data_IF_582943117707
#
_entry.id   IF_582943117707
#
_cell.length_a   1.000
_cell.length_b   1.000
_cell.length_c   1.000
_cell.angle_alpha   90.00
_cell.angle_beta   90.00
_cell.angle_gamma   90.00
#
_symmetry.space_group_name_H-M   'P 1'
#
loop_
_entity.id
_entity.type
_entity.pdbx_description
1 polymer ?
#
# COMPACT_ATOMS: atom_id res chain seq x y z
N UNK A 1 9.30 30.28 -24.92
CA UNK A 1 8.27 30.33 -24.48
C UNK A 1 7.67 28.67 -24.88
N UNK A 2 6.96 27.61 -24.28
CA UNK A 2 7.05 26.57 -24.17
C UNK A 2 6.73 26.21 -22.65
N UNK A 3 6.08 26.59 -21.45
CA UNK A 3 5.49 26.03 -20.36
C UNK A 3 4.56 25.16 -20.56
N UNK A 4 5.48 23.42 -20.12
CA UNK A 4 4.45 22.47 -20.44
C UNK A 4 4.22 22.51 -18.56
N UNK A 5 2.44 22.69 -19.13
CA UNK A 5 1.77 22.86 -17.89
C UNK A 5 1.34 21.40 -16.86
N UNK A 6 1.96 21.30 -16.13
CA UNK A 6 2.28 20.11 -15.37
C UNK A 6 0.93 19.72 -14.92
N UNK A 7 0.48 18.20 -14.90
CA UNK A 7 -0.80 17.97 -14.35
C UNK A 7 -1.34 18.74 -13.16
N UNK A 8 -2.24 19.02 -12.65
CA UNK A 8 -2.63 19.52 -11.21
C UNK A 8 -2.03 18.45 -10.07
N UNK A 9 -1.72 17.74 -10.41
CA UNK A 9 -1.54 16.38 -9.65
C UNK A 9 0.03 16.71 -8.72
N UNK A 10 0.57 17.35 -9.53
CA UNK A 10 2.31 17.50 -9.06
C UNK A 10 2.33 18.75 -9.35
N UNK A 11 1.68 19.69 -8.82
CA UNK A 11 2.24 21.75 -8.55
C UNK A 11 2.37 20.75 -7.01
N UNK A 12 3.88 21.55 -6.99
CA UNK A 12 3.74 21.94 -5.71
C UNK A 12 2.93 22.66 -4.92
N UNK A 13 2.10 22.66 -4.08
CA UNK A 13 1.22 23.22 -3.12
C UNK A 13 2.45 23.91 -2.23
N UNK A 14 2.72 25.04 -2.52
CA UNK A 14 3.18 25.86 -1.37
C UNK A 14 2.57 26.28 -0.28
N UNK A 15 2.38 24.83 1.09
CA UNK A 15 1.86 25.43 1.77
C UNK A 15 2.10 23.98 2.83
N UNK A 16 3.55 24.37 3.57
CA UNK A 16 3.56 23.94 4.82
C UNK A 16 2.55 23.50 5.92
N UNK A 17 2.86 23.50 7.20
CA UNK A 17 2.30 22.62 8.18
C UNK A 17 0.79 23.12 8.37
N UNK A 18 0.20 23.49 7.67
CA UNK A 18 -1.23 23.50 7.67
C UNK A 18 -2.25 22.56 7.85
N UNK A 19 -1.48 21.39 6.50
CA UNK A 19 -2.47 19.83 6.44
C UNK A 19 -2.55 19.03 7.84
N UNK A 20 -1.78 19.49 8.53
CA UNK A 20 -2.00 18.76 9.96
C UNK A 20 -3.44 19.16 10.70
N UNK A 21 -3.94 20.43 10.43
CA UNK A 21 -5.01 21.51 10.82
C UNK A 21 -6.62 20.68 10.56
N UNK A 22 -6.33 20.62 9.05
CA UNK A 22 -7.09 19.97 7.81
C UNK A 22 -7.79 18.41 8.57
N UNK A 23 -6.74 17.77 9.44
CA UNK A 23 -7.07 16.25 9.75
C UNK A 23 -8.38 16.65 10.98
N UNK A 24 -8.66 18.01 11.35
CA UNK A 24 -9.08 18.37 12.90
C UNK A 24 -8.82 17.33 13.85
N UNK A 25 -9.32 16.60 14.64
CA UNK A 25 -9.02 16.19 16.07
C UNK A 25 -8.32 15.19 15.76
N UNK A 26 -7.86 14.03 14.56
CA UNK A 26 -7.08 13.15 14.11
C UNK A 26 -6.10 13.95 13.66
N UNK A 27 -5.35 15.22 13.26
CA UNK A 27 -4.27 15.29 13.00
C UNK A 27 -3.58 16.23 14.57
N UNK A 28 -4.88 16.91 14.86
CA UNK A 28 -4.35 16.89 16.63
C UNK A 28 -3.47 16.01 17.04
N UNK A 29 -4.51 14.84 17.45
CA UNK A 29 -3.26 13.38 17.98
C UNK A 29 -2.16 13.21 17.62
N UNK A 30 -2.66 13.15 16.01
CA UNK A 30 -1.10 13.07 15.02
C UNK A 30 -0.09 13.49 15.73
N UNK A 31 -0.34 14.99 15.38
CA UNK A 31 0.74 15.96 15.98
C UNK A 31 1.28 16.04 17.33
N UNK A 32 0.15 15.23 17.90
CA UNK A 32 0.47 14.91 19.71
C UNK A 32 1.46 14.04 20.08
N UNK A 33 1.40 13.21 19.11
CA UNK A 33 1.71 11.57 19.19
C UNK A 33 3.23 11.52 20.03
N UNK A 34 3.75 10.68 20.69
CA UNK A 34 4.66 10.54 21.34
C UNK A 34 5.84 10.08 20.24
N UNK A 35 5.84 9.11 19.31
CA UNK A 35 6.63 8.46 18.01
C UNK A 35 5.67 8.47 17.11
N UNK A 36 6.42 8.03 16.04
CA UNK A 36 5.99 8.24 15.01
C UNK A 36 5.02 6.49 14.68
N UNK A 37 5.55 5.56 15.08
CA UNK A 37 4.41 4.52 15.32
C UNK A 37 2.86 4.43 15.75
N UNK A 38 3.24 5.35 16.90
CA UNK A 38 1.55 5.73 17.11
C UNK A 38 0.76 6.94 16.70
N UNK A 39 1.85 7.81 16.21
CA UNK A 39 1.06 8.64 14.70
C UNK A 39 0.33 7.69 13.70
N UNK A 40 0.80 6.53 13.13
CA UNK A 40 0.16 6.38 11.90
C UNK A 40 -0.41 5.15 11.92
N UNK A 41 -0.26 4.21 13.93
CA UNK A 41 -1.29 3.52 14.07
C UNK A 41 -2.89 4.19 14.53
N UNK A 42 -2.53 5.38 14.73
CA UNK A 42 -4.26 6.53 15.05
C UNK A 42 -4.41 6.39 13.83
N UNK A 43 -3.71 6.94 12.83
CA UNK A 43 -4.04 7.10 11.50
C UNK A 43 -5.11 6.22 10.96
N UNK A 44 -4.48 4.76 10.82
CA UNK A 44 -4.74 3.76 10.75
C UNK A 44 -6.45 2.98 11.22
N UNK A 45 -6.28 3.22 12.26
CA UNK A 45 -7.32 2.74 12.94
C UNK A 45 -8.57 3.67 12.85
N UNK A 46 -8.47 4.98 12.33
CA UNK A 46 -9.11 5.88 12.35
C UNK A 46 -9.39 6.61 11.15
N UNK A 47 -8.54 6.47 10.07
CA UNK A 47 -8.70 7.11 8.56
C UNK A 47 -10.00 6.39 7.99
N UNK A 48 -10.16 5.39 8.16
CA UNK A 48 -11.70 5.03 7.53
C UNK A 48 -13.08 5.83 7.73
N UNK A 49 -12.85 6.30 9.36
CA UNK A 49 -14.06 6.56 9.82
C UNK A 49 -14.18 8.00 9.14
N UNK A 50 -12.67 8.36 9.28
CA UNK A 50 -12.91 10.05 9.07
C UNK A 50 -12.50 10.59 7.54
N UNK A 51 -12.23 9.86 6.47
CA UNK A 51 -11.80 10.10 5.50
C UNK A 51 -12.85 9.26 4.28
N UNK A 52 -13.85 8.77 4.59
CA UNK A 52 -15.09 7.93 3.68
C UNK A 52 -14.47 6.99 2.44
N UNK A 53 -13.24 7.44 2.14
CA UNK A 53 -12.88 6.16 0.76
C UNK A 53 -11.90 6.17 0.99
N UNK A 54 -10.48 5.78 1.97
CA UNK A 54 -9.51 5.17 2.55
C UNK A 54 -9.33 4.13 3.64
N UNK A 55 -8.73 3.06 3.47
CA UNK A 55 -8.51 2.22 4.03
C UNK A 55 -6.96 2.06 4.48
N UNK A 56 -6.78 2.55 5.86
CA UNK A 56 -5.13 2.13 6.09
C UNK A 56 -4.67 1.30 6.88
N UNK A 57 -3.51 0.29 6.74
CA UNK A 57 -3.26 -0.83 7.51
C UNK A 57 -2.10 -0.73 7.40
N UNK A 58 -1.38 -0.97 8.81
CA UNK A 58 -0.14 -1.01 9.07
C UNK A 58 0.72 -2.02 9.49
N UNK A 59 1.11 -2.80 9.01
CA UNK A 59 2.03 -4.12 9.55
C UNK A 59 3.88 -4.21 9.50
N UNK A 60 3.86 -5.35 9.34
CA UNK A 60 5.76 -5.56 10.12
C UNK A 60 5.69 -6.34 8.91
N UNK A 61 6.74 -6.33 8.02
CA UNK A 61 7.60 -7.02 7.31
C UNK A 61 8.20 -7.90 7.75
N UNK A 62 8.09 -9.17 7.15
CA UNK A 62 8.64 -10.23 7.76
C UNK A 62 10.23 -10.67 7.55
N UNK A 63 10.82 -10.34 6.63
CA UNK A 63 11.64 -10.09 6.12
C UNK A 63 12.92 -9.57 6.77
N UNK A 64 12.75 -8.05 6.83
CA UNK A 64 14.14 -7.02 7.84
C UNK A 64 12.83 -5.89 8.72
N UNK A 65 11.77 -6.76 9.11
CA UNK A 65 10.97 -5.81 10.12
C UNK A 65 10.78 -4.75 9.89
N UNK A 66 10.43 -3.83 8.71
CA UNK A 66 10.62 -2.47 7.89
C UNK A 66 8.89 -2.76 8.52
N UNK A 67 8.03 -0.98 8.46
CA UNK A 67 6.84 -1.26 8.71
C UNK A 67 6.04 -1.16 7.44
N UNK A 68 5.25 -1.33 6.87
CA UNK A 68 4.44 -1.33 5.38
C UNK A 68 3.29 -0.70 5.79
N UNK A 69 2.74 1.18 5.56
CA UNK A 69 1.55 1.67 5.69
C UNK A 69 0.99 1.08 4.11
N UNK A 70 0.02 0.44 4.09
CA UNK A 70 -0.58 0.14 2.76
C UNK A 70 -1.82 1.11 2.57
N UNK A 71 -1.71 1.92 1.72
CA UNK A 71 -3.14 2.38 1.38
C UNK A 71 -4.11 1.66 0.41
N UNK A 72 -5.13 1.52 0.64
CA UNK A 72 -6.42 1.08 -0.07
C UNK A 72 -7.65 1.76 -0.41
N UNK A 73 -7.74 2.17 -1.75
CA UNK A 73 -8.75 2.94 -1.61
C UNK A 73 -10.47 2.45 -1.23
N UNK A 74 -11.29 2.51 -1.44
CA UNK A 74 -12.43 1.87 -0.58
C UNK A 74 -13.49 1.80 -1.95
N UNK A 75 -13.90 0.64 -1.87
CA UNK A 75 -15.04 0.37 -3.12
C UNK A 75 -15.48 1.56 -3.78
N UNK A 76 -15.61 1.71 -5.10
CA UNK A 76 -16.27 2.97 -5.59
C UNK A 76 -15.77 4.12 -5.41
N UNK A 77 -14.65 4.68 -4.37
CA UNK A 77 -13.90 5.39 -3.98
C UNK A 77 -12.72 6.55 -5.39
N UNK A 78 -13.52 7.43 -5.59
CA UNK A 78 -12.52 8.13 -6.47
C UNK A 78 -11.16 7.81 -5.96
N UNK A 79 -10.36 7.82 -5.20
CA UNK A 79 -9.32 7.61 -4.50
C UNK A 79 -8.49 6.21 -5.58
N UNK A 80 -9.58 5.57 -6.09
CA UNK A 80 -8.95 4.44 -7.01
C UNK A 80 -8.33 4.58 -7.79
N UNK A 81 -8.49 5.55 -8.55
CA UNK A 81 -7.71 6.66 -9.32
C UNK A 81 -6.32 6.30 -9.20
N UNK A 82 -5.19 6.24 -10.06
CA UNK A 82 -3.72 6.29 -9.54
C UNK A 82 -3.75 7.24 -9.18
N UNK A 83 -3.35 8.90 -10.04
CA UNK A 83 -3.48 9.93 -9.27
C UNK A 83 -3.89 10.50 -7.66
N UNK A 84 -5.26 10.05 -7.34
CA UNK A 84 -5.94 10.24 -6.43
C UNK A 84 -5.03 9.46 -4.97
N UNK A 85 -4.83 8.06 -5.45
CA UNK A 85 -3.59 7.27 -4.79
C UNK A 85 -2.65 8.14 -4.80
N UNK A 86 -1.74 8.81 -6.01
CA UNK A 86 -0.34 9.37 -5.41
C UNK A 86 -0.76 10.63 -4.58
N UNK A 87 -1.92 11.26 -5.14
CA UNK A 87 -1.90 12.39 -3.43
C UNK A 87 -2.01 12.23 -2.53
N UNK A 88 -2.52 10.70 -1.91
CA UNK A 88 -2.91 10.42 -0.88
C UNK A 88 -1.74 10.20 -0.37
N UNK A 89 -0.72 9.01 -0.76
CA UNK A 89 0.60 8.78 -0.33
C UNK A 89 1.31 9.93 -0.04
N UNK A 90 1.43 11.07 -0.77
CA UNK A 90 2.20 12.45 -0.63
C UNK A 90 1.85 13.24 0.60
N UNK A 91 0.64 13.10 0.37
CA UNK A 91 0.13 13.72 1.41
C UNK A 91 0.40 13.04 3.17
N UNK A 92 0.25 11.82 3.24
CA UNK A 92 0.78 11.22 4.36
C UNK A 92 2.76 10.91 3.98
N UNK A 93 3.29 10.94 3.41
CA UNK A 93 4.43 11.44 3.40
C UNK A 93 5.00 12.94 3.82
N UNK A 94 4.32 13.87 3.63
CA UNK A 94 4.59 15.42 4.10
C UNK A 94 3.77 15.49 5.11
N UNK A 95 3.01 14.87 6.07
CA UNK A 95 2.46 14.90 6.92
C UNK A 95 3.69 14.31 8.37
N UNK A 96 4.23 13.14 7.82
CA UNK A 96 5.23 12.37 8.27
C UNK A 96 6.52 13.34 8.57
N UNK A 97 6.96 13.89 7.45
CA UNK A 97 7.77 14.89 7.90
C UNK A 97 7.55 15.87 8.68
N UNK A 98 6.64 16.82 8.37
CA UNK A 98 5.76 17.63 9.23
C UNK A 98 5.98 17.73 10.35
N UNK A 99 5.54 16.72 10.78
CA UNK A 99 5.28 16.18 12.76
C UNK A 99 6.69 15.72 13.17
N UNK A 100 7.55 15.55 12.24
CA UNK A 100 8.83 14.84 12.79
C UNK A 100 9.73 15.89 12.64
N UNK A 101 9.45 17.21 12.33
CA UNK A 101 10.55 18.67 12.09
C UNK A 101 11.33 18.32 10.86
N UNK A 102 11.15 17.51 9.86
CA UNK A 102 11.80 17.11 8.45
C UNK A 102 12.54 15.94 8.50
N UNK A 103 12.65 15.19 9.75
CA UNK A 103 13.38 14.16 9.94
C UNK A 103 13.62 12.86 9.91
N UNK A 104 11.85 12.51 9.68
CA UNK A 104 11.60 11.55 9.09
C UNK A 104 10.86 11.49 8.25
N UNK A 105 11.22 10.56 7.41
CA UNK A 105 10.46 9.83 5.67
C UNK A 105 10.23 8.99 5.37
N UNK A 106 9.32 8.20 4.32
CA UNK A 106 9.31 6.62 4.10
C UNK A 106 10.56 6.43 3.29
N UNK A 107 11.05 5.28 3.45
CA UNK A 107 12.68 4.74 2.87
C UNK A 107 12.23 4.30 1.21
N UNK A 108 10.75 3.62 1.01
CA UNK A 108 10.31 3.43 -0.44
C UNK A 108 8.96 3.72 -0.62
N UNK A 109 8.62 4.23 -1.25
CA UNK A 109 6.87 4.38 -1.88
C UNK A 109 6.74 3.55 -3.20
N UNK A 110 5.95 2.81 -2.59
CA UNK A 110 5.15 1.54 -3.40
C UNK A 110 3.91 1.88 -4.57
N UNK A 111 3.80 2.29 -5.72
CA UNK A 111 2.74 1.97 -6.31
C UNK A 111 2.10 1.05 -7.40
N UNK A 112 1.26 0.80 -7.41
CA UNK A 112 0.53 -0.36 -8.26
C UNK A 112 0.76 -0.40 -9.51
N UNK A 113 0.85 0.95 -9.81
CA UNK A 113 0.67 1.33 -11.51
C UNK A 113 2.17 2.01 -12.01
N UNK A 114 2.53 2.04 -13.26
CA UNK A 114 3.81 2.57 -14.04
C UNK A 114 3.77 3.89 -13.56
N UNK A 115 5.09 4.79 -13.48
CA UNK A 115 4.86 6.30 -13.59
C UNK A 115 4.09 6.95 -13.85
N UNK A 116 3.31 8.03 -13.76
CA UNK A 116 2.47 8.56 -14.73
C UNK A 116 3.22 9.68 -15.37
N UNK A 117 4.10 10.08 -14.14
CA UNK A 117 4.87 11.57 -14.47
C UNK A 117 6.64 11.31 -14.64
N UNK A 118 7.08 12.41 -14.63
CA UNK A 118 8.68 11.84 -14.66
C UNK A 118 8.97 11.79 -13.11
N UNK A 119 10.04 10.71 -13.14
CA UNK A 119 10.40 9.93 -11.84
C UNK A 119 11.28 10.90 -10.87
N UNK A 120 12.00 12.50 -11.49
CA UNK A 120 12.19 14.06 -10.63
C UNK A 120 10.90 14.06 -9.57
N UNK A 121 9.53 14.49 -10.51
CA UNK A 121 8.83 14.66 -9.57
C UNK A 121 8.47 13.90 -8.27
N UNK A 122 8.49 12.63 -8.41
CA UNK A 122 8.41 11.53 -7.35
C UNK A 122 9.29 11.92 -6.49
N UNK A 123 10.46 11.92 -6.84
CA UNK A 123 11.92 11.98 -6.22
C UNK A 123 11.93 13.21 -5.27
N UNK A 124 11.56 14.45 -5.64
CA UNK A 124 10.96 15.84 -4.83
C UNK A 124 10.12 16.05 -3.69
N UNK A 125 8.68 14.84 -4.34
CA UNK A 125 7.73 14.79 -3.31
C UNK A 125 7.55 14.08 -2.34
N UNK A 126 8.42 13.01 -2.55
CA UNK A 126 8.60 11.65 -1.41
C UNK A 126 10.09 11.73 -0.80
N UNK A 127 11.08 11.56 -1.79
CA UNK A 127 12.24 11.44 -1.10
C UNK A 127 12.80 10.26 -0.83
N UNK A 128 12.04 8.99 -1.54
CA UNK A 128 12.31 7.69 -0.75
C UNK A 128 12.73 6.67 -2.59
N UNK A 129 12.75 5.84 -2.14
CA UNK A 129 13.24 4.60 -3.10
C UNK A 129 11.48 4.13 -3.52
N UNK A 130 11.85 4.75 -5.14
CA UNK A 130 10.30 4.46 -5.44
C UNK A 130 10.17 3.21 -6.50
N UNK A 131 9.26 2.04 -5.88
CA UNK A 131 9.01 1.21 -6.89
C UNK A 131 7.47 1.24 -7.70
N UNK A 132 7.63 1.16 -8.73
CA UNK A 132 6.47 1.42 -9.97
C UNK A 132 6.14 -0.53 -9.89
N UNK A 133 4.62 -0.34 -10.18
CA UNK A 133 4.32 -1.79 -11.10
C UNK A 133 4.45 -2.63 -9.39
N UNK A 134 3.99 -2.28 -8.71
CA UNK A 134 3.42 -2.97 -7.61
C UNK A 134 2.62 -3.46 -7.46
N UNK A 135 2.15 -4.76 -6.33
CA UNK A 135 0.78 -5.39 -6.02
C UNK A 135 0.13 -4.65 -5.18
N UNK A 136 0.37 -3.39 -4.35
CA UNK A 136 -0.60 -2.50 -3.91
C UNK A 136 0.63 -0.88 -3.52
N UNK A 137 -0.52 -0.58 -2.79
CA UNK A 137 -0.25 1.37 -3.19
C UNK A 137 0.30 1.26 -1.38
N UNK A 138 1.37 2.04 -1.13
CA UNK A 138 1.92 2.42 0.33
C UNK A 138 3.50 2.64 0.48
N UNK A 139 3.34 3.04 1.81
CA UNK A 139 4.91 3.36 2.36
C UNK A 139 5.31 2.50 2.92
N UNK A 140 7.02 2.22 3.21
CA UNK A 140 7.41 1.93 3.59
C UNK A 140 8.70 2.30 4.50
N UNK A 141 8.29 2.80 5.72
CA UNK A 141 9.49 3.11 7.05
C UNK A 141 10.40 1.90 7.84
N UNK A 142 11.34 2.51 8.24
CA UNK A 142 12.51 1.85 9.23
C UNK A 142 12.22 1.85 10.55
N UNK A 143 12.28 0.74 10.91
CA UNK A 143 11.52 0.38 11.96
C UNK A 143 12.45 1.41 13.72
N UNK A 144 13.60 1.81 12.90
CA UNK A 144 14.33 2.83 13.81
C UNK A 144 13.42 4.02 13.51
N UNK A 145 12.92 4.50 12.89
CA UNK A 145 12.31 5.79 12.81
C UNK A 145 11.21 5.90 13.19
N UNK A 146 10.43 4.56 14.03
CA UNK A 146 8.84 4.79 14.34
C UNK A 146 8.70 4.47 15.70
N UNK A 147 9.82 4.68 16.53
CA UNK A 147 10.16 4.49 17.77
C UNK A 147 11.13 5.81 18.31
N UNK A 148 11.62 6.95 17.15
CA UNK A 148 11.95 8.37 17.68
C UNK A 148 10.76 9.01 17.84
N UNK A 149 11.10 9.64 19.28
CA UNK A 149 10.27 10.85 19.79
C UNK A 149 10.12 11.81 18.84
N UNK A 150 8.74 11.98 18.79
CA UNK A 150 8.34 13.15 18.23
C UNK A 150 8.49 14.80 18.49
N UNK A 151 9.29 15.86 17.90
CA UNK A 151 9.31 17.01 18.27
C UNK A 151 8.04 17.54 19.16
N UNK A 152 7.08 17.43 18.86
CA UNK A 152 5.92 18.00 19.48
C UNK A 152 5.14 17.14 20.24
N UNK A 153 5.63 16.08 20.93
CA UNK A 153 4.99 15.13 21.89
C UNK A 153 4.54 15.73 22.98
N UNK A 154 3.00 15.41 23.42
CA UNK A 154 2.20 15.43 24.40
C UNK A 154 1.26 14.49 24.82
N UNK A 155 1.84 13.18 25.69
CA UNK A 155 1.62 12.29 25.92
C UNK A 155 -0.05 11.87 26.81
N UNK A 156 -0.46 13.27 27.39
CA UNK A 156 -1.53 13.64 28.39
C UNK A 156 -2.70 14.65 26.68
N UNK A 157 -1.96 14.89 26.27
CA UNK A 157 -2.62 15.74 24.78
C UNK A 157 -3.25 14.74 24.06
N UNK A 158 -2.21 13.92 23.81
CA UNK A 158 -2.62 12.57 22.55
C UNK A 158 -3.77 11.83 23.28
N UNK A 159 -3.43 11.59 24.68
CA UNK A 159 -4.89 10.48 25.02
C UNK A 159 -5.99 11.19 25.57
N UNK A 160 -5.88 11.85 25.29
CA UNK A 160 -7.23 13.22 25.71
C UNK A 160 -7.14 13.15 24.12
N UNK A 161 -7.28 14.01 23.01
CA UNK A 161 -7.03 13.64 21.60
C UNK A 161 -7.98 12.29 21.30
N UNK A 162 -7.54 10.76 21.55
CA UNK A 162 -7.78 10.02 21.01
C UNK A 162 -8.72 9.24 22.49
N UNK A 163 -9.52 9.71 23.21
CA UNK A 163 -10.23 9.45 23.98
C UNK A 163 -11.58 10.39 23.10
N UNK A 164 -11.11 11.64 22.57
CA UNK A 164 -12.80 12.04 22.19
C UNK A 164 -12.44 11.94 20.27
N UNK A 165 -11.53 11.20 19.81
CA UNK A 165 -11.71 10.75 18.64
C UNK A 165 -12.40 8.85 18.37
N UNK A 166 -12.27 8.32 19.92
CA UNK A 166 -12.79 6.91 19.90
C UNK A 166 -14.78 7.13 20.11
N UNK A 167 -14.81 8.44 20.39
CA UNK A 167 -16.27 8.96 20.96
C UNK A 167 -17.05 9.13 19.37
N UNK A 168 -16.29 9.94 18.84
CA UNK A 168 -17.11 10.54 17.56
C UNK A 168 -16.55 9.66 16.31
N UNK A 169 -15.40 8.83 16.19
CA UNK A 169 -15.02 7.40 15.21
C UNK A 169 -14.16 6.71 16.02
N UNK A 170 -15.66 5.74 15.80
CA UNK A 170 -15.42 4.52 16.67
C UNK A 170 -14.06 3.80 15.71
N UNK A 171 -12.81 3.36 16.05
CA UNK A 171 -11.61 2.60 15.87
C UNK A 171 -11.91 1.68 15.19
N UNK A 172 -11.84 1.58 13.48
CA UNK A 172 -12.51 0.25 12.85
C UNK A 172 -10.77 -0.21 12.09
N UNK A 173 -10.78 -1.97 12.99
CA UNK A 173 -9.37 -2.22 13.09
C UNK A 173 -9.72 -2.83 11.25
N UNK A 174 -8.06 -2.50 11.13
CA UNK A 174 -8.47 -3.39 9.56
C UNK A 174 -8.50 -4.70 9.49
N UNK A 175 -9.38 -5.38 8.52
CA UNK A 175 -10.22 -6.39 8.01
C UNK A 175 -8.60 -7.28 7.93
N UNK A 176 -8.82 -8.89 8.64
CA UNK A 176 -7.68 -9.77 8.79
C UNK A 176 -7.35 -9.82 7.09
N UNK A 177 -8.28 -10.05 6.81
CA UNK A 177 -7.99 -10.46 5.08
C UNK A 177 -7.31 -9.33 4.53
N UNK A 178 -7.30 -8.15 5.00
CA UNK A 178 -6.25 -6.88 4.12
C UNK A 178 -4.99 -7.22 4.68
N UNK A 179 -4.66 -7.52 5.97
CA UNK A 179 -3.47 -7.57 7.00
C UNK A 179 -2.64 -8.89 6.05
N UNK A 180 -3.43 -9.76 6.04
CA UNK A 180 -3.00 -11.46 5.38
C UNK A 180 -2.19 -11.09 3.92
N UNK A 181 -2.72 -10.42 3.31
CA UNK A 181 -2.57 -9.65 1.98
C UNK A 181 -0.98 -8.85 1.92
N UNK A 182 -1.07 -8.08 2.82
CA UNK A 182 0.28 -7.35 3.12
C UNK A 182 1.60 -8.53 3.11
N UNK A 183 1.22 -9.13 3.87
CA UNK A 183 2.17 -10.58 4.22
C UNK A 183 2.27 -11.20 3.23
N UNK A 184 1.35 -11.89 2.85
CA UNK A 184 1.21 -12.92 1.44
C UNK A 184 1.80 -12.20 0.10
N UNK A 185 1.98 -10.69 -0.03
CA UNK A 185 2.42 -10.33 -1.32
C UNK A 185 4.02 -10.22 -1.11
N UNK A 186 4.47 -9.85 0.08
CA UNK A 186 5.64 -9.78 0.48
C UNK A 186 6.31 -11.42 0.33
N UNK A 187 6.01 -12.42 1.48
CA UNK A 187 6.61 -13.46 1.43
C UNK A 187 6.22 -14.75 -0.10
N UNK A 188 5.43 -14.49 -1.03
CA UNK A 188 5.28 -14.65 -2.35
C UNK A 188 6.65 -14.43 -3.12
N UNK A 189 7.33 -13.28 -2.89
CA UNK A 189 8.36 -12.68 -3.72
C UNK A 189 9.56 -13.24 -2.90
N UNK A 190 9.37 -13.61 -1.82
CA UNK A 190 10.39 -14.04 -1.26
C UNK A 190 10.38 -15.52 -1.00
N UNK A 191 9.32 -16.44 -1.09
CA UNK A 191 9.11 -18.06 -1.74
C UNK A 191 8.78 -18.25 -0.05
N UNK A 192 8.43 -19.10 -0.03
CA UNK A 192 8.32 -19.87 1.07
C UNK A 192 6.40 -19.26 1.97
N UNK A 193 5.79 -18.95 1.20
CA UNK A 193 4.59 -18.11 1.73
C UNK A 193 3.86 -19.76 2.32
N UNK A 194 3.40 -19.43 3.68
CA UNK A 194 2.90 -20.96 4.18
C UNK A 194 1.78 -20.12 5.26
N UNK A 195 0.70 -20.99 5.36
CA UNK A 195 -0.25 -20.25 6.86
C UNK A 195 0.64 -19.68 7.95
N UNK A 196 1.44 -20.68 8.42
CA UNK A 196 1.79 -20.60 9.59
C UNK A 196 3.22 -19.63 9.27
N UNK A 197 4.18 -19.45 8.37
CA UNK A 197 4.39 -17.98 8.53
C UNK A 197 3.93 -16.79 8.54
N UNK A 198 2.49 -16.74 7.76
CA UNK A 198 1.59 -16.07 7.77
C UNK A 198 1.37 -15.44 9.05
N UNK A 199 1.18 -16.33 10.08
CA UNK A 199 0.42 -16.05 11.38
C UNK A 199 1.28 -16.16 12.54
N UNK A 200 2.78 -16.75 12.04
CA UNK A 200 4.05 -16.23 12.95
C UNK A 200 4.08 -14.53 12.76
N UNK A 201 4.09 -14.16 11.12
CA UNK A 201 4.27 -12.77 11.08
C UNK A 201 3.53 -12.05 11.51
N UNK A 202 1.85 -12.14 11.53
CA UNK A 202 0.94 -11.63 12.42
C UNK A 202 1.22 -11.34 13.99
N UNK A 203 1.94 -12.41 14.51
CA UNK A 203 1.67 -12.39 16.32
C UNK A 203 0.45 -13.43 16.54
N UNK A 204 0.11 -14.51 15.57
CA UNK A 204 -0.98 -15.22 15.77
C UNK A 204 -0.25 -16.62 15.97
N UNK A 205 -1.59 -17.70 16.84
CA UNK A 205 -1.54 -18.47 16.27
C UNK A 205 -2.38 -19.24 15.12
N UNK A 206 -2.05 -20.27 14.13
CA UNK A 206 -2.37 -20.07 12.83
C UNK A 206 -3.99 -20.34 13.04
N UNK A 207 -4.79 -21.27 14.05
CA UNK A 207 -6.36 -21.27 14.67
C UNK A 207 -6.79 -20.08 14.56
N UNK A 208 -6.09 -19.29 15.72
CA UNK A 208 -7.04 -17.89 15.23
C UNK A 208 -6.82 -16.95 13.95
N UNK A 209 -5.85 -17.30 13.29
CA UNK A 209 -6.23 -16.46 11.67
C UNK A 209 -7.03 -17.24 10.95
N UNK A 210 -6.77 -18.51 11.43
CA UNK A 210 -8.33 -19.28 10.46
C UNK A 210 -9.61 -18.54 10.59
N UNK A 211 -9.80 -18.98 12.32
CA UNK A 211 -10.85 -18.04 12.94
C UNK A 211 -11.23 -16.82 12.22
N UNK A 212 -10.69 -15.92 12.55
CA UNK A 212 -10.77 -14.25 12.02
C UNK A 212 -10.85 -14.34 10.82
N UNK A 213 -10.12 -15.24 9.63
CA UNK A 213 -10.32 -15.00 8.33
C UNK A 213 -12.20 -15.54 7.89
N UNK A 214 -12.24 -16.64 8.21
CA UNK A 214 -13.74 -17.13 8.74
C UNK A 214 -15.14 -16.74 9.14
N UNK A 215 -14.70 -15.76 9.72
CA UNK A 215 -15.89 -14.49 10.25
C UNK A 215 -15.82 -13.72 9.09
N UNK A 216 -14.44 -13.46 8.01
CA UNK A 216 -14.45 -12.55 7.42
C UNK A 216 -15.37 -13.07 6.32
N UNK A 217 -15.46 -14.06 5.96
CA UNK A 217 -16.20 -15.03 4.81
C UNK A 217 -14.92 -15.63 4.06
N UNK A 218 -13.25 -15.53 4.21
CA UNK A 218 -12.24 -15.43 3.64
C UNK A 218 -11.34 -16.44 4.22
N UNK A 219 -10.41 -17.10 3.31
CA UNK A 219 -9.47 -18.29 3.86
C UNK A 219 -8.14 -17.93 3.43
N UNK A 220 -6.90 -18.29 3.59
CA UNK A 220 -5.61 -17.84 3.39
C UNK A 220 -5.37 -18.26 1.96
N UNK A 221 -5.62 -19.61 1.79
CA UNK A 221 -5.76 -19.82 0.29
C UNK A 221 -6.09 -19.08 -0.77
N UNK A 222 -7.32 -18.76 -0.53
CA UNK A 222 -8.08 -17.78 -1.12
C UNK A 222 -7.90 -16.40 -1.65
N UNK A 223 -6.92 -15.76 -0.45
CA UNK A 223 -6.18 -14.44 -0.47
C UNK A 223 -4.96 -14.84 -0.91
N UNK A 224 -3.96 -16.32 -0.68
CA UNK A 224 -2.73 -16.23 -1.76
C UNK A 224 -3.13 -16.76 -3.28
N UNK A 225 -4.11 -17.09 -3.33
CA UNK A 225 -4.81 -17.40 -5.22
C UNK A 225 -4.65 -15.93 -5.54
N UNK A 226 -5.76 -14.92 -5.08
CA UNK A 226 -6.11 -14.12 -5.84
C UNK A 226 -4.41 -13.20 -5.88
N UNK A 227 -3.72 -13.25 -4.71
CA UNK A 227 -2.49 -12.43 -4.59
C UNK A 227 -1.28 -12.65 -5.89
N UNK A 228 -1.41 -14.04 -6.31
CA UNK A 228 -1.06 -14.87 -7.46
C UNK A 228 -1.50 -14.48 -8.76
N UNK A 229 -2.88 -14.30 -8.51
CA UNK A 229 -3.64 -14.27 -9.71
C UNK A 229 -3.42 -12.35 -10.19
N UNK A 230 -2.82 -11.55 -9.19
CA UNK A 230 -2.49 -9.99 -9.45
C UNK A 230 -1.27 -10.37 -9.86
N UNK A 231 -0.61 -11.07 -9.28
CA UNK A 231 1.11 -10.90 -9.59
C UNK A 231 1.38 -11.69 -11.24
N UNK A 232 0.17 -12.47 -11.51
CA UNK A 232 0.58 -13.05 -12.57
C UNK A 232 0.54 -12.47 -14.01
N UNK A 233 -0.95 -11.44 -13.84
CA UNK A 233 -1.96 -10.72 -14.71
C UNK A 233 -0.51 -9.15 -14.60
N UNK A 234 0.23 -8.57 -13.81
CA UNK A 234 1.19 -7.81 -14.22
C UNK A 234 2.33 -8.01 -14.99
N UNK A 235 3.02 -9.28 -14.80
CA UNK A 235 4.09 -10.52 -15.21
C UNK A 235 3.73 -10.27 -16.73
N UNK A 236 2.60 -10.54 -16.68
CA UNK A 236 1.82 -11.16 -18.42
C UNK A 236 2.04 -10.03 -18.98
N UNK A 237 1.10 -8.79 -18.76
CA UNK A 237 1.18 -7.27 -19.08
C UNK A 237 2.13 -6.84 -19.39
N UNK A 238 3.18 -6.75 -18.81
CA UNK A 238 4.37 -6.14 -18.80
C UNK A 238 6.15 -6.26 -19.04
N UNK A 239 5.94 -7.94 -19.27
CA UNK A 239 7.60 -8.35 -19.01
C UNK A 239 7.70 -9.61 -20.02
N UNK A 240 8.94 -9.68 -20.59
CA UNK A 240 9.21 -10.87 -21.29
C UNK A 240 9.89 -11.89 -20.81
N UNK A 241 9.40 -12.09 -18.99
CA UNK A 241 9.96 -12.85 -18.00
C UNK A 241 9.77 -14.23 -18.82
N UNK A 242 10.69 -15.02 -18.48
CA UNK A 242 10.54 -16.29 -18.81
C UNK A 242 9.33 -17.28 -18.00
N UNK A 243 8.81 -18.23 -18.56
CA UNK A 243 7.34 -18.60 -17.72
C UNK A 243 8.00 -20.05 -16.55
N UNK A 244 9.57 -20.17 -16.93
CA UNK A 244 9.90 -20.61 -15.62
C UNK A 244 10.16 -19.51 -14.45
N UNK A 245 10.84 -18.52 -14.50
CA UNK A 245 10.82 -17.44 -13.52
C UNK A 245 9.48 -16.74 -13.19
N UNK A 246 8.89 -16.86 -13.42
CA UNK A 246 7.29 -16.64 -13.68
C UNK A 246 6.78 -17.48 -12.58
N UNK A 247 6.98 -18.59 -12.51
CA UNK A 247 6.43 -19.91 -12.00
C UNK A 247 6.82 -19.93 -10.40
N UNK A 248 8.74 -19.40 -10.61
CA UNK A 248 9.49 -19.24 -9.52
C UNK A 248 8.64 -17.69 -8.31
N UNK A 249 8.57 -16.84 -8.78
CA UNK A 249 7.88 -15.55 -8.87
C UNK A 249 6.37 -15.86 -7.93
N UNK A 250 5.88 -16.49 -8.32
CA UNK A 250 4.43 -17.27 -8.41
C UNK A 250 4.62 -18.03 -6.97
N UNK A 251 5.87 -18.89 -6.11
CA UNK A 251 5.86 -19.93 -5.93
C UNK A 251 5.30 -20.86 -5.91
N UNK A 252 4.64 -21.38 -7.36
CA UNK A 252 5.04 -22.74 -7.60
C UNK A 252 6.35 -22.96 -8.11
N UNK A 253 6.32 -24.68 -7.51
CA UNK A 253 7.29 -25.71 -8.22
C UNK A 253 7.40 -26.19 -9.40
N UNK A 254 6.42 -25.89 -9.95
CA UNK A 254 6.80 -26.54 -11.86
C UNK A 254 5.00 -25.35 -12.40
N UNK A 255 5.68 -25.40 -13.89
CA UNK A 255 5.64 -24.55 -14.63
C UNK A 255 3.95 -25.03 -14.99
N UNK A 256 3.57 -26.46 -14.93
CA UNK A 256 2.51 -27.26 -14.84
C UNK A 256 1.23 -26.63 -14.09
N UNK A 257 1.47 -25.95 -12.98
CA UNK A 257 0.75 -25.70 -11.94
C UNK A 257 0.55 -23.89 -12.32
N UNK A 258 1.32 -23.44 -13.05
CA UNK A 258 0.97 -22.45 -13.43
C UNK A 258 0.33 -22.08 -14.48
N UNK A 259 0.36 -22.91 -16.00
CA UNK A 259 -0.16 -23.24 -16.42
C UNK A 259 -1.78 -23.46 -16.53
N UNK A 260 -2.50 -24.22 -15.70
CA UNK A 260 -3.82 -24.59 -14.58
C UNK A 260 -4.26 -23.41 -14.04
N UNK A 261 -3.62 -22.63 -12.96
CA UNK A 261 -3.70 -21.60 -12.37
C UNK A 261 -4.01 -21.04 -13.90
N UNK A 262 -3.58 -20.39 -14.42
CA UNK A 262 -3.64 -19.23 -15.12
C UNK A 262 -5.11 -19.72 -16.49
N UNK A 263 -5.15 -20.96 -17.07
CA UNK A 263 -6.48 -21.55 -17.28
C UNK A 263 -7.87 -20.91 -16.83
N UNK A 264 -7.50 -21.66 -15.29
CA UNK A 264 -8.48 -21.52 -14.27
C UNK A 264 -8.79 -19.46 -14.16
N UNK A 265 -7.77 -18.76 -13.78
CA UNK A 265 -7.88 -17.51 -13.49
C UNK A 265 -8.39 -16.91 -14.86
N UNK A 266 -8.26 -16.43 -15.95
CA UNK A 266 -7.60 -16.39 -17.32
C UNK A 266 -8.83 -17.11 -18.26
N UNK A 267 -9.22 -18.39 -18.27
CA UNK A 267 -9.65 -18.51 -19.40
C UNK A 267 -8.59 -18.78 -20.48
N UNK A 268 -7.19 -19.00 -20.13
CA UNK A 268 -6.21 -18.75 -21.15
C UNK A 268 -4.85 -19.43 -20.66
N UNK A 269 -3.93 -20.13 -21.34
CA UNK A 269 -2.25 -19.91 -20.64
C UNK A 269 -1.85 -19.43 -21.24
N UNK A 270 -0.86 -19.25 -20.27
CA UNK A 270 0.16 -17.89 -20.04
C UNK A 270 0.66 -17.42 -21.65
N UNK A 271 0.76 -18.14 -22.81
CA UNK A 271 1.70 -18.33 -24.30
C UNK A 271 -0.06 -17.52 -24.92
N UNK A 272 -0.55 -17.75 -24.70
CA UNK A 272 -2.10 -17.40 -25.05
C UNK A 272 -2.42 -15.61 -24.94
N UNK A 273 -1.62 -15.75 -23.29
CA UNK A 273 -2.32 -14.33 -23.07
C UNK A 273 -0.96 -13.12 -23.39
N UNK A 274 0.20 -13.45 -23.25
CA UNK A 274 0.89 -13.04 -23.69
C UNK A 274 0.92 -12.57 -25.61
N UNK A 275 0.23 -13.22 -26.14
CA UNK A 275 0.27 -13.22 -27.79
C UNK A 275 -0.98 -12.42 -27.94
N UNK A 276 -1.87 -12.25 -26.84
CA UNK A 276 -2.92 -11.43 -26.94
C UNK A 276 -2.45 -10.32 -26.94
N UNK A 277 -2.01 -9.88 -25.54
CA UNK A 277 -1.45 -8.66 -25.80
C UNK A 277 -0.72 -8.06 -26.26
N UNK A 278 0.55 -8.68 -27.04
CA UNK A 278 1.39 -8.12 -28.07
C UNK A 278 0.65 -7.65 -29.37
N UNK A 279 -0.60 -8.04 -29.66
CA UNK A 279 -1.40 -7.99 -30.74
C UNK A 279 -2.86 -6.62 -30.20
N UNK A 280 -2.85 -6.29 -29.61
CA UNK A 280 -3.61 -5.13 -29.39
C UNK A 280 -2.32 -4.07 -29.48
N UNK A 281 -2.21 -3.25 -30.44
CA UNK A 281 -1.25 -2.12 -30.91
C UNK A 281 -2.01 -1.11 -29.52
N UNK A 282 -0.95 -0.12 -29.13
CA UNK A 282 -1.43 1.13 -28.73
C UNK A 282 -2.43 1.95 -29.62
N UNK A 283 -3.61 1.79 -29.30
CA UNK A 283 -4.65 2.32 -29.67
C UNK A 283 -4.29 4.07 -29.14
N UNK A 284 -4.02 4.57 -30.18
CA UNK A 284 -3.20 6.37 -30.02
C UNK A 284 -4.54 7.01 -29.90
N UNK A 285 -4.50 7.69 -28.52
CA UNK A 285 -5.02 8.70 -28.27
C UNK A 285 -4.24 9.66 -29.12
N UNK A 286 -5.38 10.25 -30.18
CA UNK A 286 -5.14 11.79 -30.83
C UNK A 286 -4.48 12.94 -30.37
N UNK A 287 -3.48 13.47 -30.84
CA UNK A 287 -2.95 14.52 -30.31
C UNK A 287 -3.79 15.68 -31.55
N UNK A 288 -4.50 16.17 -30.69
CA UNK A 288 -4.96 17.61 -31.68
C UNK A 288 -4.29 18.46 -30.80
N UNK A 289 -4.06 19.50 -31.88
CA UNK A 289 -3.00 20.33 -32.28
C UNK A 289 -3.52 21.69 -31.78
#
# INVERSE_FOLDING_TARGET
>A
MGSADLPTSFRPLEHGPRQARDLGVLGEAIAMAPHLHAALRSLAAHAQAWMGGLHLCLETLPDDGRRFLLLEPAAGSLAGKAPATEQALATISRTVAAISGGQLRPCEAWFSHEALAPLSSYRAQFGAALRFGQGMDGLVFDPRDLDQPLPGQDAQGYDAAMRRIGQQFPALPPRMGTRVRIIVTHLLAAGGCTHDRVSAALGLHPRTLQRRLREEGESFEAIKDRVRRDVALRHLGQSDVSLVRMTEILGYSETSVLTRSCQRWFSASPRQLRKHQRRRPAQASPCAT
#
